data_IF_882862637568
#
_entry.id   IF_882862637568
#
_cell.length_a   1.000
_cell.length_b   1.000
_cell.length_c   1.000
_cell.angle_alpha   90.00
_cell.angle_beta   90.00
_cell.angle_gamma   90.00
#
_symmetry.space_group_name_H-M   'P 1'
#
loop_
_entity.id
_entity.type
_entity.pdbx_description
1 polymer ?
#
# COMPACT_ATOMS: atom_id res chain seq x y z
N UNK A 1 -19.21 6.03 19.19
CA UNK A 1 -19.58 5.95 17.91
C UNK A 1 -18.62 5.33 16.89
N UNK A 2 -18.07 4.29 16.18
CA UNK A 2 -17.68 4.23 14.94
C UNK A 2 -17.88 4.01 13.82
N UNK A 3 -17.82 5.36 12.80
CA UNK A 3 -18.24 5.87 11.73
C UNK A 3 -18.31 4.33 10.84
N UNK A 4 -19.27 4.40 10.00
CA UNK A 4 -19.84 3.16 9.14
C UNK A 4 -18.93 3.57 8.16
N UNK A 5 -17.88 2.34 7.55
CA UNK A 5 -17.48 2.61 5.99
C UNK A 5 -18.42 3.10 4.67
N UNK A 6 -18.28 3.90 4.00
CA UNK A 6 -18.87 4.02 2.86
C UNK A 6 -18.14 3.72 1.59
N UNK A 7 -18.33 2.75 0.99
CA UNK A 7 -17.69 2.82 -0.25
C UNK A 7 -18.84 3.04 -1.41
N UNK A 8 -18.13 3.89 -2.20
CA UNK A 8 -18.82 4.43 -3.50
C UNK A 8 -19.10 2.86 -4.74
N UNK A 9 -20.32 2.47 -5.16
CA UNK A 9 -20.68 1.48 -6.07
C UNK A 9 -19.95 1.22 -7.45
N UNK A 10 -19.35 2.25 -7.56
CA UNK A 10 -18.75 2.02 -8.97
C UNK A 10 -17.56 1.87 -8.94
N UNK A 11 -16.73 1.08 -9.62
CA UNK A 11 -15.36 0.90 -10.14
C UNK A 11 -15.07 1.60 -11.21
N UNK A 12 -14.22 2.47 -11.14
CA UNK A 12 -13.81 3.73 -12.04
C UNK A 12 -12.49 2.94 -12.79
N UNK A 13 -12.11 3.41 -13.87
CA UNK A 13 -11.27 2.80 -15.19
C UNK A 13 -9.95 3.92 -15.16
N UNK A 14 -8.77 4.05 -14.27
CA UNK A 14 -8.15 5.24 -14.51
C UNK A 14 -8.42 6.18 -13.54
N UNK A 15 -7.29 7.50 -13.67
CA UNK A 15 -7.22 8.65 -13.06
C UNK A 15 -8.49 8.98 -12.66
N UNK A 16 -9.05 9.85 -11.34
CA UNK A 16 -9.92 10.54 -11.37
C UNK A 16 -9.65 11.92 -12.67
N UNK A 17 -10.99 11.92 -12.93
CA UNK A 17 -11.32 13.59 -14.28
C UNK A 17 -11.87 14.73 -12.93
N UNK A 18 -11.43 15.97 -13.43
CA UNK A 18 -12.15 17.05 -13.06
C UNK A 18 -12.17 17.13 -11.39
N UNK A 19 -11.42 16.74 -10.90
CA UNK A 19 -11.23 16.46 -9.40
C UNK A 19 -9.65 17.56 -8.86
N UNK A 20 -10.02 18.58 -8.19
CA UNK A 20 -8.98 19.92 -7.95
C UNK A 20 -8.57 19.51 -6.15
N UNK A 21 -9.28 18.74 -5.45
CA UNK A 21 -9.14 18.55 -4.30
C UNK A 21 -8.36 17.15 -3.27
N UNK A 22 -8.07 16.15 -4.82
CA UNK A 22 -6.76 15.07 -4.34
C UNK A 22 -5.35 15.28 -3.95
N UNK A 23 -4.50 15.14 -2.80
CA UNK A 23 -3.75 15.30 -2.23
C UNK A 23 -2.60 14.99 -3.31
N UNK A 24 -1.43 15.64 -3.02
CA UNK A 24 -0.07 15.43 -4.15
C UNK A 24 0.43 14.05 -4.28
N UNK A 25 0.49 13.48 -3.15
CA UNK A 25 1.16 12.03 -3.03
C UNK A 25 0.06 11.09 -4.09
N UNK A 26 -1.63 11.60 -4.12
CA UNK A 26 -2.24 10.60 -4.72
C UNK A 26 -2.08 11.16 -6.27
N UNK A 27 -2.14 12.34 -6.42
CA UNK A 27 -1.72 11.89 -8.42
C UNK A 27 -0.58 12.16 -8.17
N UNK A 28 0.73 11.93 -8.08
CA UNK A 28 1.81 11.52 -8.08
C UNK A 28 1.67 9.96 -8.54
N UNK A 29 0.92 9.16 -7.54
CA UNK A 29 1.05 7.75 -8.28
C UNK A 29 -0.27 7.95 -9.70
N UNK A 30 -1.10 8.49 -9.83
CA UNK A 30 -1.68 8.26 -11.05
C UNK A 30 -0.35 8.56 -12.52
N UNK A 31 0.37 9.85 -11.58
CA UNK A 31 1.05 10.34 -12.90
C UNK A 31 2.19 9.30 -13.31
N UNK A 32 2.86 8.62 -12.04
CA UNK A 32 3.77 7.53 -12.03
C UNK A 32 3.13 6.17 -12.79
N UNK A 33 2.01 6.08 -12.72
CA UNK A 33 1.15 4.57 -13.60
C UNK A 33 1.08 5.08 -14.94
N UNK A 34 0.34 6.27 -15.13
CA UNK A 34 0.12 6.97 -16.49
C UNK A 34 1.60 6.75 -17.35
N UNK A 35 2.56 7.06 -16.67
CA UNK A 35 4.34 7.12 -17.43
C UNK A 35 4.40 5.86 -17.73
N UNK A 36 4.08 4.99 -16.52
CA UNK A 36 4.21 3.83 -16.92
C UNK A 36 4.05 3.04 -17.92
N UNK A 37 2.90 3.25 -18.21
CA UNK A 37 1.89 2.30 -18.94
C UNK A 37 1.37 1.55 -18.27
N UNK A 38 0.51 1.47 -17.08
CA UNK A 38 -0.03 0.46 -15.92
C UNK A 38 -1.34 0.73 -16.09
N UNK A 39 -2.27 0.27 -16.24
CA UNK A 39 -3.57 0.26 -16.42
C UNK A 39 -4.35 -0.16 -14.70
N UNK A 40 -5.28 0.48 -14.59
CA UNK A 40 -5.72 0.11 -13.52
C UNK A 40 -7.15 0.65 -13.27
N UNK A 41 -7.82 -0.13 -12.05
CA UNK A 41 -8.98 0.33 -11.62
C UNK A 41 -8.79 1.08 -10.43
N UNK A 42 -10.14 1.89 -10.04
CA UNK A 42 -10.38 2.60 -8.77
C UNK A 42 -11.62 2.60 -7.89
N UNK A 43 -11.61 2.37 -6.91
CA UNK A 43 -12.69 2.18 -5.82
C UNK A 43 -12.48 3.14 -5.10
N UNK A 44 -13.39 4.09 -4.79
CA UNK A 44 -13.36 5.43 -3.92
C UNK A 44 -14.45 4.88 -2.54
N UNK A 45 -13.88 5.08 -1.42
CA UNK A 45 -14.30 4.92 -0.85
C UNK A 45 -13.75 5.76 1.07
N UNK A 46 -14.47 6.04 2.21
CA UNK A 46 -13.85 6.21 3.61
C UNK A 46 -12.98 5.72 3.59
N UNK A 47 -12.38 5.68 4.93
CA UNK A 47 -10.80 5.21 5.16
C UNK A 47 -11.21 3.82 6.05
N UNK A 48 -10.77 3.08 5.16
CA UNK A 48 -10.67 1.43 6.10
C UNK A 48 -10.33 1.29 7.28
N UNK A 49 -10.74 0.60 7.95
CA UNK A 49 -10.18 0.64 9.96
C UNK A 49 -10.17 -1.07 10.20
N UNK A 50 -11.02 -1.85 9.40
CA UNK A 50 -11.45 -3.17 9.78
C UNK A 50 -10.89 -4.29 8.82
N UNK A 51 -10.60 -5.12 9.10
CA UNK A 51 -10.49 -6.81 7.93
C UNK A 51 -11.52 -6.88 7.28
N UNK A 52 -12.95 -6.25 8.06
CA UNK A 52 -14.32 -6.59 7.08
C UNK A 52 -14.27 -5.36 6.14
N UNK A 53 -14.16 -3.93 6.82
CA UNK A 53 -13.92 -3.16 5.59
C UNK A 53 -13.07 -3.04 4.69
N UNK A 54 -12.19 -4.16 4.47
CA UNK A 54 -10.91 -4.51 3.31
C UNK A 54 -12.07 -5.30 2.49
N UNK A 55 -12.16 -6.63 3.03
CA UNK A 55 -13.01 -7.70 2.52
C UNK A 55 -14.06 -6.89 1.70
N UNK A 56 -14.81 -6.04 1.99
CA UNK A 56 -15.97 -4.86 1.34
C UNK A 56 -15.04 -4.37 0.22
N UNK A 57 -14.05 -3.69 0.55
CA UNK A 57 -13.59 -3.03 -0.92
C UNK A 57 -13.56 -4.24 -2.00
N UNK A 58 -12.61 -5.55 -1.62
CA UNK A 58 -12.24 -6.13 -2.50
C UNK A 58 -13.48 -6.54 -3.48
N UNK A 59 -14.47 -7.07 -2.78
CA UNK A 59 -15.53 -7.16 -3.28
C UNK A 59 -16.10 -6.62 -4.36
N UNK A 60 -15.91 -4.70 -4.21
CA UNK A 60 -16.00 -4.23 -5.46
C UNK A 60 -15.20 -4.09 -6.39
N UNK A 61 -13.79 -3.66 -5.95
CA UNK A 61 -12.49 -3.84 -6.66
C UNK A 61 -11.59 -5.05 -7.60
N UNK A 62 -12.73 -6.14 -7.06
CA UNK A 62 -11.87 -7.36 -7.84
C UNK A 62 -10.59 -7.76 -7.81
N UNK A 63 -9.82 -7.04 -6.53
CA UNK A 63 -8.48 -7.80 -6.12
C UNK A 63 -8.34 -7.86 -4.52
N UNK A 64 -7.24 -8.54 -4.27
CA UNK A 64 -7.05 -8.90 -3.08
C UNK A 64 -6.65 -7.92 -2.19
N UNK A 65 -6.74 -7.47 -1.25
CA UNK A 65 -5.95 -6.42 0.01
C UNK A 65 -5.24 -7.19 0.62
N UNK A 66 -3.53 -6.71 0.56
CA UNK A 66 -2.73 -7.54 1.71
C UNK A 66 -2.83 -5.87 2.68
N UNK A 67 -2.68 -6.12 4.25
CA UNK A 67 -1.50 -5.26 4.52
C UNK A 67 0.17 -5.02 4.17
N UNK A 68 0.04 -3.70 4.72
CA UNK A 68 1.54 -3.26 4.21
C UNK A 68 1.74 -2.30 5.78
N UNK A 69 3.10 -3.41 6.11
CA UNK A 69 3.92 -2.49 7.38
C UNK A 69 4.71 -2.01 7.31
N UNK A 70 5.01 -1.29 7.72
CA UNK A 70 6.67 -0.18 7.92
C UNK A 70 7.69 -0.24 8.81
N UNK A 71 8.66 -1.06 8.77
CA UNK A 71 9.11 -1.39 10.41
C UNK A 71 10.56 -1.22 9.94
N UNK A 72 11.55 -0.82 10.91
CA UNK A 72 13.05 -0.22 11.21
C UNK A 72 12.84 -0.65 12.55
N UNK A 73 14.39 -1.13 12.41
CA UNK A 73 15.81 -1.59 13.63
C UNK A 73 15.42 -0.29 14.68
N UNK A 74 15.96 -0.87 15.41
CA UNK A 74 16.22 0.24 16.49
C UNK A 74 16.94 1.62 16.29
N UNK A 75 18.12 0.90 15.85
CA UNK A 75 18.89 2.18 15.35
C UNK A 75 18.79 3.36 14.05
N UNK A 76 17.17 2.68 13.85
CA UNK A 76 16.48 3.26 12.34
C UNK A 76 17.72 3.88 11.03
N UNK A 77 18.66 2.68 11.24
CA UNK A 77 19.09 2.36 9.94
C UNK A 77 18.84 1.65 9.04
N UNK A 78 17.76 1.03 9.03
CA UNK A 78 17.22 0.05 8.20
C UNK A 78 15.93 0.04 8.52
N UNK A 79 15.43 0.30 7.23
CA UNK A 79 13.75 0.32 7.17
C UNK A 79 13.31 -0.61 6.30
N UNK A 80 12.00 -0.89 6.03
CA UNK A 80 11.54 -2.15 5.37
C UNK A 80 10.13 -1.95 5.43
N UNK A 81 9.35 -1.63 4.21
CA UNK A 81 7.96 -1.84 3.58
C UNK A 81 7.45 -3.78 3.54
N UNK A 82 6.54 -4.31 4.16
CA UNK A 82 6.44 -6.16 4.19
C UNK A 82 5.01 -5.47 3.75
N UNK A 83 4.71 -6.76 2.95
CA UNK A 83 3.50 -6.73 2.33
C UNK A 83 3.25 -7.93 2.53
N UNK A 84 1.69 -8.62 3.39
CA UNK A 84 1.49 -10.00 3.87
C UNK A 84 -0.25 -9.77 3.31
N UNK A 85 -0.70 -11.06 3.70
CA UNK A 85 -1.86 -11.04 3.65
C UNK A 85 -2.33 -10.83 5.02
N UNK A 86 -3.97 -9.99 4.68
CA UNK A 86 -4.52 -9.24 5.43
C UNK A 86 -4.91 -10.39 7.31
N UNK A 87 -5.29 -11.02 6.69
CA UNK A 87 -5.60 -12.25 8.15
C UNK A 87 -4.47 -12.84 8.69
N UNK A 88 -3.31 -12.95 8.14
CA UNK A 88 -2.32 -13.34 8.35
C UNK A 88 -1.76 -12.89 9.86
N UNK A 89 -1.56 -13.76 10.85
CA UNK A 89 -0.72 -12.57 11.93
C UNK A 89 0.76 -12.58 11.66
N UNK A 90 1.41 -11.36 12.22
CA UNK A 90 2.69 -10.67 11.89
C UNK A 90 3.09 -10.99 13.50
N UNK A 91 4.43 -11.38 13.37
CA UNK A 91 5.10 -11.10 14.70
C UNK A 91 6.65 -10.88 14.29
N UNK A 92 7.16 -9.27 14.82
CA UNK A 92 8.09 -8.94 14.62
C UNK A 92 9.45 -9.92 14.58
N UNK A 93 9.34 -10.40 15.99
CA UNK A 93 10.26 -11.47 16.16
C UNK A 93 10.91 -12.54 14.98
N UNK A 94 9.55 -12.97 15.04
CA UNK A 94 9.68 -14.34 13.35
C UNK A 94 10.27 -13.58 12.00
N UNK A 95 9.60 -12.29 11.87
CA UNK A 95 10.59 -11.89 10.64
C UNK A 95 11.75 -11.19 10.56
N UNK A 96 12.17 -10.96 11.80
CA UNK A 96 13.57 -10.57 12.10
C UNK A 96 14.48 -11.54 11.87
N UNK A 97 14.12 -12.57 12.89
CA UNK A 97 14.78 -14.11 12.51
C UNK A 97 14.78 -14.76 11.24
N UNK A 98 13.79 -14.66 10.19
CA UNK A 98 13.96 -14.95 8.69
C UNK A 98 14.58 -13.84 7.79
N UNK A 99 14.51 -12.43 7.92
CA UNK A 99 15.62 -11.83 7.37
C UNK A 99 16.67 -11.50 7.82
N UNK A 100 17.80 -12.06 8.90
CA UNK A 100 18.61 -12.04 9.60
C UNK A 100 18.85 -10.72 10.28
N UNK A 101 18.05 -9.46 10.96
CA UNK A 101 18.28 -8.69 11.17
C UNK A 101 18.16 -8.27 12.58
N UNK A 102 18.59 -7.59 13.47
CA UNK A 102 18.49 -7.30 15.14
C UNK A 102 16.38 -7.24 14.27
N UNK A 103 16.37 -7.00 16.08
CA UNK A 103 14.60 -6.65 16.59
C UNK A 103 14.05 -5.28 15.81
N UNK A 104 13.35 -5.63 14.81
CA UNK A 104 12.46 -4.60 14.31
C UNK A 104 11.60 -4.33 15.09
N UNK A 105 10.91 -3.12 14.79
CA UNK A 105 9.63 -2.12 15.54
C UNK A 105 8.85 -1.48 14.03
N UNK A 106 7.77 -1.39 14.98
CA UNK A 106 6.70 -0.59 13.29
C UNK A 106 7.34 0.92 13.40
N UNK A 107 7.71 0.88 12.28
CA UNK A 107 7.90 2.62 12.01
C UNK A 107 7.09 3.65 12.46
N UNK A 108 7.69 5.10 13.23
CA UNK A 108 7.27 5.79 13.85
C UNK A 108 6.50 6.93 12.39
N UNK A 109 4.74 7.60 12.70
CA UNK A 109 4.46 8.19 11.26
C UNK A 109 4.95 9.32 11.31
N UNK A 110 5.89 10.04 11.74
CA UNK A 110 7.30 11.00 11.13
C UNK A 110 8.23 10.40 9.87
N UNK A 111 8.78 9.04 10.54
CA UNK A 111 9.26 8.35 9.87
C UNK A 111 8.28 7.87 8.69
N UNK A 112 7.24 7.28 8.87
CA UNK A 112 6.73 6.67 7.52
C UNK A 112 6.41 7.93 6.51
N UNK A 113 5.98 9.00 7.26
CA UNK A 113 6.46 10.49 6.22
C UNK A 113 7.27 11.13 5.49
N UNK A 114 8.15 11.26 6.18
CA UNK A 114 9.57 11.14 5.65
C UNK A 114 10.44 10.71 4.48
N UNK A 115 10.01 9.17 4.70
CA UNK A 115 10.45 8.23 3.94
C UNK A 115 9.41 7.85 2.78
N UNK A 116 8.38 7.67 2.90
CA UNK A 116 7.14 7.21 1.73
C UNK A 116 6.51 8.40 1.62
N UNK A 117 5.75 9.28 2.16
CA UNK A 117 5.21 9.92 2.17
C UNK A 117 3.85 9.69 2.27
N UNK A 118 3.29 8.63 3.61
CA UNK A 118 2.43 8.30 3.69
C UNK A 118 1.79 8.51 5.18
N UNK A 119 0.89 8.29 5.65
CA UNK A 119 0.47 8.27 7.17
C UNK A 119 0.03 6.97 7.41
N UNK A 120 -0.02 6.23 8.72
CA UNK A 120 -0.66 5.09 9.09
C UNK A 120 -1.86 4.68 8.70
N UNK A 121 -1.82 3.91 7.88
CA UNK A 121 -3.48 3.51 7.27
C UNK A 121 -3.30 3.59 5.89
N UNK A 122 -2.36 4.01 5.35
CA UNK A 122 -1.92 4.69 3.94
C UNK A 122 -0.97 3.83 2.92
N UNK A 123 0.02 2.81 3.66
CA UNK A 123 1.22 2.64 3.27
C UNK A 123 0.74 1.91 1.93
N UNK A 124 1.44 2.11 1.10
CA UNK A 124 1.45 1.09 -0.31
C UNK A 124 2.62 0.68 -0.83
N UNK A 125 2.84 0.04 -1.62
CA UNK A 125 3.92 -0.19 -2.60
C UNK A 125 4.49 0.95 -3.61
N UNK A 126 3.46 1.27 -4.41
CA UNK A 126 3.28 2.64 -4.63
C UNK A 126 4.26 3.99 -4.52
N UNK A 127 3.76 3.79 -2.66
CA UNK A 127 5.15 5.06 -1.86
C UNK A 127 6.55 4.66 -2.18
N UNK A 128 7.48 3.77 -2.66
CA UNK A 128 8.64 3.38 -2.55
C UNK A 128 9.19 4.33 -3.73
N UNK A 129 8.32 4.64 -4.76
CA UNK A 129 8.44 6.12 -5.50
C UNK A 129 9.13 7.37 -5.06
N UNK A 130 9.01 7.89 -3.16
CA UNK A 130 9.27 8.36 -3.14
C UNK A 130 10.52 8.36 -2.54
N UNK A 131 11.09 7.06 -2.18
CA UNK A 131 12.27 6.26 -1.36
C UNK A 131 13.40 7.02 -2.42
N UNK A 132 13.69 7.95 -2.82
CA UNK A 132 14.64 8.31 -3.70
C UNK A 132 16.27 7.63 -3.64
N UNK A 133 16.38 7.22 -2.09
CA UNK A 133 17.56 7.00 -1.68
C UNK A 133 18.00 5.22 -1.41
N UNK A 134 16.78 4.48 -1.58
CA UNK A 134 16.63 3.29 -1.61
C UNK A 134 16.62 3.11 -0.40
N UNK A 135 16.21 3.62 0.88
CA UNK A 135 16.49 3.48 2.49
C UNK A 135 15.09 2.00 2.83
N UNK A 136 14.01 2.14 2.34
CA UNK A 136 13.46 1.10 2.52
C UNK A 136 13.18 -0.19 1.30
N UNK A 137 13.39 -1.22 2.08
CA UNK A 137 13.64 -2.58 1.97
C UNK A 137 12.51 -2.97 1.02
N UNK A 138 11.90 -3.96 0.08
CA UNK A 138 10.55 -3.78 0.22
C UNK A 138 10.57 -5.69 0.32
N UNK A 139 9.40 -6.12 1.10
CA UNK A 139 9.77 -7.37 1.41
C UNK A 139 7.85 -7.98 1.21
N UNK A 140 8.17 -9.05 0.23
CA UNK A 140 6.83 -9.83 -0.21
C UNK A 140 6.50 -11.16 0.31
N UNK A 141 5.30 -11.00 1.08
CA UNK A 141 5.55 -12.18 1.91
C UNK A 141 5.06 -13.01 0.42
N UNK A 142 5.24 -14.76 0.56
CA UNK A 142 5.22 -15.77 -0.76
C UNK A 142 4.01 -15.22 -1.74
N UNK A 143 2.76 -15.30 -0.57
CA UNK A 143 1.65 -16.01 -1.27
C UNK A 143 1.45 -14.40 -1.77
N UNK A 144 1.51 -13.30 -1.36
CA UNK A 144 1.30 -11.60 -2.59
C UNK A 144 2.30 -11.41 -2.97
N UNK A 145 3.28 -12.33 -3.03
CA UNK A 145 4.75 -12.01 -4.47
C UNK A 145 4.04 -13.00 -5.55
N UNK A 146 2.69 -14.05 -5.57
CA UNK A 146 2.04 -15.16 -6.41
C UNK A 146 0.76 -14.33 -7.01
N UNK A 147 0.17 -13.32 -5.93
CA UNK A 147 -1.05 -12.49 -6.73
C UNK A 147 -1.34 -12.22 -8.05
N UNK A 148 -1.96 -12.67 -8.98
CA UNK A 148 -2.30 -11.53 -10.35
C UNK A 148 -2.58 -10.78 -10.19
N UNK A 149 -3.67 -9.93 -9.16
CA UNK A 149 -3.73 -8.99 -8.94
C UNK A 149 -3.85 -8.77 -7.56
N UNK A 150 -3.54 -7.06 -7.57
CA UNK A 150 -3.64 -6.35 -5.91
C UNK A 150 -3.87 -5.42 -5.87
N UNK A 151 -4.67 -5.10 -4.71
CA UNK A 151 -5.45 -4.04 -4.36
C UNK A 151 -4.54 -3.09 -3.66
N UNK A 152 -3.93 -1.71 -3.78
CA UNK A 152 -2.69 -0.87 -3.17
C UNK A 152 -3.55 0.40 -2.92
N UNK A 153 -3.52 1.53 -1.91
CA UNK A 153 -3.55 2.69 -1.80
C UNK A 153 -2.56 3.14 -2.80
N UNK A 154 -3.52 4.69 -3.35
CA UNK A 154 -2.44 5.61 -4.04
C UNK A 154 -1.91 6.66 -3.13
N UNK A 155 -1.01 6.07 -2.04
CA UNK A 155 -0.59 7.06 -1.03
C UNK A 155 -1.70 7.72 0.01
N UNK A 156 -3.13 7.41 -0.41
CA UNK A 156 -4.42 8.04 0.40
C UNK A 156 -5.24 6.48 0.91
N UNK A 157 -5.97 6.89 2.08
CA UNK A 157 -6.78 5.60 2.77
C UNK A 157 -8.30 5.47 2.01
N UNK A 158 -8.37 6.67 0.94
CA UNK A 158 -9.82 6.63 1.04
C UNK A 158 -9.58 6.15 -0.76
N UNK A 159 -9.16 5.66 -1.53
CA UNK A 159 -9.06 4.83 -2.97
C UNK A 159 -8.13 3.68 -2.49
N UNK A 160 -8.80 2.78 -3.37
CA UNK A 160 -7.87 1.76 -4.01
C UNK A 160 -7.98 1.28 -5.13
N UNK A 161 -6.77 0.95 -5.45
CA UNK A 161 -6.32 0.67 -6.56
C UNK A 161 -6.21 -0.95 -7.28
N UNK A 162 -6.97 -1.71 -8.48
CA UNK A 162 -6.93 -2.76 -9.22
C UNK A 162 -5.12 -2.45 -10.09
N UNK A 163 -3.93 -2.96 -9.37
CA UNK A 163 -3.11 -3.50 -10.42
C UNK A 163 -2.67 -4.90 -10.67
N UNK A 164 -2.09 -4.71 -11.92
CA UNK A 164 -1.61 -6.34 -12.06
C UNK A 164 -0.21 -6.33 -11.24
N UNK A 165 0.25 -7.41 -10.57
CA UNK A 165 1.37 -7.64 -9.91
C UNK A 165 2.59 -7.76 -11.06
N UNK A 166 2.36 -8.62 -12.14
CA UNK A 166 3.36 -8.79 -12.96
C UNK A 166 4.19 -7.04 -13.47
N UNK A 167 2.76 -6.24 -13.80
CA UNK A 167 3.39 -4.92 -14.29
C UNK A 167 4.17 -4.32 -13.03
N UNK A 168 3.79 -4.32 -12.02
CA UNK A 168 4.50 -3.69 -10.84
C UNK A 168 5.74 -4.30 -10.32
N UNK A 169 5.92 -5.39 -11.19
CA UNK A 169 7.14 -6.00 -10.97
C UNK A 169 8.05 -5.55 -11.95
N UNK A 170 7.58 -6.01 -13.41
CA UNK A 170 8.32 -5.42 -14.68
C UNK A 170 8.80 -4.23 -14.77
N UNK A 171 7.40 -3.21 -14.40
CA UNK A 171 7.57 -1.99 -15.07
C UNK A 171 8.11 -1.00 -13.84
N UNK A 172 7.75 -1.41 -12.34
CA UNK A 172 8.06 -0.36 -11.18
C UNK A 172 9.43 -0.47 -10.52
N UNK A 173 9.27 -2.27 -10.14
CA UNK A 173 10.28 -2.29 -9.13
C UNK A 173 12.18 -2.72 -10.13
#
# INVERSE_FOLDING_TARGET
EVAQMTIHPIRFTGRPTGETDRLPQEIACYDLLDQLGISYDRVDHTAAHTIADCAAIEKVLGAPICKNLVLCNRQKTSFYLLLMEGEKPFRTKELSKQIGSARLSFASPEDMEAYLHVTPGSATILALMFDRGHRVQLILDRPVAEWVRIGCHPCINTSTLNLSMAEIRNKFL
#
